data_IF_007536959357
#
_entry.id   IF_007536959357
#
_cell.length_a   1.000
_cell.length_b   1.000
_cell.length_c   1.000
_cell.angle_alpha   90.00
_cell.angle_beta   90.00
_cell.angle_gamma   90.00
#
_symmetry.space_group_name_H-M   'P 1'
#
loop_
_entity.id
_entity.type
_entity.pdbx_description
1 polymer ?
#
# COMPACT_ATOMS: atom_id res chain seq x y z
N UNK A 1 39.33 18.92 16.52
CA UNK A 1 38.60 19.15 15.69
C UNK A 1 37.90 19.26 15.85
N UNK A 2 38.03 19.20 15.56
CA UNK A 2 37.30 18.82 15.25
C UNK A 2 36.98 18.59 15.29
N UNK A 3 36.74 18.23 15.38
CA UNK A 3 35.85 17.91 14.73
C UNK A 3 35.63 17.98 15.21
N UNK A 4 35.43 18.00 14.75
CA UNK A 4 34.81 17.31 13.95
C UNK A 4 34.10 16.46 14.66
N UNK A 5 33.99 16.50 14.31
CA UNK A 5 33.06 15.39 14.11
C UNK A 5 32.00 14.88 14.00
N UNK A 6 32.45 15.76 13.71
CA UNK A 6 30.98 14.37 13.13
C UNK A 6 30.53 14.42 13.12
N UNK A 7 30.15 14.57 12.53
CA UNK A 7 29.03 14.16 12.24
C UNK A 7 29.00 13.88 12.14
N UNK A 8 28.31 13.60 12.87
CA UNK A 8 27.28 13.62 12.60
C UNK A 8 26.63 13.04 12.08
N UNK A 9 26.75 12.61 12.19
CA UNK A 9 25.89 12.70 10.74
C UNK A 9 24.91 12.05 10.97
N UNK A 10 24.72 11.52 11.62
CA UNK A 10 23.45 11.58 11.85
C UNK A 10 22.40 12.70 11.17
N UNK A 11 21.77 13.17 12.10
CA UNK A 11 20.87 14.05 11.12
C UNK A 11 21.88 15.13 10.38
N UNK A 12 21.41 15.53 9.16
CA UNK A 12 21.95 15.97 8.61
C UNK A 12 21.78 17.57 8.68
N UNK A 13 22.66 17.97 9.00
CA UNK A 13 22.58 19.63 8.90
C UNK A 13 21.59 20.68 8.21
N UNK A 14 21.71 21.61 7.98
CA UNK A 14 21.15 22.85 6.61
C UNK A 14 22.24 22.52 5.82
N UNK A 15 21.48 22.11 4.77
CA UNK A 15 22.45 22.03 3.76
C UNK A 15 23.09 20.18 3.22
N UNK A 16 22.81 19.67 4.65
CA UNK A 16 23.39 18.33 4.25
C UNK A 16 22.81 17.56 3.45
N UNK A 17 22.93 16.35 2.79
CA UNK A 17 22.15 15.99 2.09
C UNK A 17 21.67 14.40 2.59
N UNK A 18 21.77 14.56 3.35
CA UNK A 18 21.27 13.36 3.92
C UNK A 18 20.20 12.53 3.92
N UNK A 19 18.94 12.48 3.88
CA UNK A 19 18.69 12.61 3.06
C UNK A 19 17.65 13.86 2.19
N UNK A 20 18.22 13.53 1.22
CA UNK A 20 18.33 15.57 0.17
C UNK A 20 16.95 15.79 0.11
N UNK A 21 15.79 16.43 0.92
CA UNK A 21 14.28 16.53 0.75
C UNK A 21 14.34 17.33 -0.39
N UNK A 22 15.58 18.36 -0.91
CA UNK A 22 14.99 19.33 -1.93
C UNK A 22 15.24 18.47 -3.26
N UNK A 23 16.38 17.34 -3.40
CA UNK A 23 15.82 16.32 -4.33
C UNK A 23 14.64 15.68 -4.91
N UNK A 24 14.26 14.72 -3.12
CA UNK A 24 13.19 13.67 -2.96
C UNK A 24 11.83 14.72 -3.66
N UNK A 25 11.80 16.31 -3.14
CA UNK A 25 10.80 16.84 -3.70
C UNK A 25 10.60 17.44 -5.10
N UNK A 26 11.40 17.48 -5.51
CA UNK A 26 11.79 17.48 -7.49
C UNK A 26 11.15 16.26 -8.34
N UNK A 27 11.82 15.54 -7.28
CA UNK A 27 11.49 14.01 -8.05
C UNK A 27 9.93 13.44 -8.15
N UNK A 28 9.58 13.70 -7.03
CA UNK A 28 7.71 13.63 -6.89
C UNK A 28 7.22 14.76 -7.86
N UNK A 29 8.09 15.94 -7.39
CA UNK A 29 6.89 16.52 -8.42
C UNK A 29 7.00 16.47 -9.81
N UNK A 30 7.85 16.10 -10.31
CA UNK A 30 8.28 15.67 -12.00
C UNK A 30 7.28 14.45 -12.23
N UNK A 31 7.01 13.16 -10.88
CA UNK A 31 6.30 11.60 -11.52
C UNK A 31 4.69 12.30 -11.68
N UNK A 32 4.30 11.64 -12.54
CA UNK A 32 3.09 11.78 -12.92
C UNK A 32 1.47 11.28 -11.87
N UNK A 33 1.04 11.79 -11.30
CA UNK A 33 0.03 11.47 -10.60
C UNK A 33 -0.33 10.15 -10.38
N UNK A 34 -0.51 9.32 -11.40
CA UNK A 34 -1.05 8.36 -12.27
C UNK A 34 -0.02 6.97 -11.53
N UNK A 35 1.43 7.58 -11.55
CA UNK A 35 2.89 6.84 -11.12
C UNK A 35 3.00 6.78 -9.65
N UNK A 36 2.54 7.98 -8.59
CA UNK A 36 2.38 8.01 -7.83
C UNK A 36 1.45 7.03 -6.35
N UNK A 37 -0.04 7.05 -7.80
CA UNK A 37 -1.01 6.73 -7.33
C UNK A 37 -1.10 4.93 -7.60
N UNK A 38 -0.57 4.43 -8.65
CA UNK A 38 -0.52 3.47 -8.45
C UNK A 38 1.06 2.60 -8.04
N UNK A 39 2.10 2.95 -7.58
CA UNK A 39 2.98 3.08 -6.77
C UNK A 39 2.38 2.49 -5.45
N UNK A 40 1.65 3.91 -4.74
CA UNK A 40 1.17 3.06 -3.34
C UNK A 40 0.24 2.21 -3.32
N UNK A 41 -0.82 2.17 -4.66
CA UNK A 41 -1.71 0.97 -4.69
C UNK A 41 -1.07 -0.04 -4.54
N UNK A 42 0.25 -0.32 -5.06
CA UNK A 42 0.97 -1.80 -5.25
C UNK A 42 1.64 -1.99 -4.06
N UNK A 43 1.88 -1.09 -3.17
CA UNK A 43 2.60 -1.07 -1.80
C UNK A 43 1.90 -1.57 -0.91
N UNK A 44 0.25 -0.98 -1.08
CA UNK A 44 -0.54 -1.55 -0.16
C UNK A 44 -0.58 -3.00 -0.29
N UNK A 45 -0.96 -3.32 -1.78
CA UNK A 45 -1.32 -4.63 -2.13
C UNK A 45 -0.24 -5.75 -1.62
N UNK A 46 0.95 -5.31 -1.75
CA UNK A 46 2.58 -6.16 -1.31
C UNK A 46 2.42 -6.19 0.20
N UNK A 47 2.07 -5.30 1.06
CA UNK A 47 2.04 -5.17 2.74
C UNK A 47 0.61 -6.06 3.20
N UNK A 48 -0.50 -5.90 1.93
CA UNK A 48 -1.51 -6.97 2.58
C UNK A 48 -1.20 -8.40 2.60
N UNK A 49 -0.39 -8.79 1.01
CA UNK A 49 -0.16 -9.81 1.23
C UNK A 49 0.55 -10.27 2.26
N UNK A 50 1.77 -9.77 2.13
CA UNK A 50 2.36 -10.27 3.65
C UNK A 50 1.58 -10.76 4.93
N UNK A 51 0.80 -9.80 5.25
CA UNK A 51 0.19 -9.90 6.28
C UNK A 51 -1.35 -10.94 6.17
N UNK A 52 -1.55 -11.32 5.03
CA UNK A 52 -2.25 -12.43 4.80
C UNK A 52 -1.51 -13.93 4.42
N UNK A 53 0.30 -13.67 4.95
CA UNK A 53 0.84 -15.05 4.91
C UNK A 53 0.67 -15.77 3.27
N UNK A 54 0.89 -14.75 2.64
CA UNK A 54 1.24 -15.24 0.88
C UNK A 54 2.41 -15.00 0.68
N UNK A 55 3.58 -14.06 1.30
CA UNK A 55 4.97 -13.80 1.04
C UNK A 55 5.70 -15.09 0.83
N UNK A 56 7.19 -14.57 0.59
CA UNK A 56 7.68 -15.84 0.83
C UNK A 56 7.68 -16.12 2.20
N UNK A 57 7.61 -15.41 2.95
CA UNK A 57 8.44 -15.54 4.42
C UNK A 57 7.39 -16.30 4.74
N UNK A 58 6.25 -16.25 4.09
CA UNK A 58 5.42 -17.95 4.80
C UNK A 58 4.20 -16.85 5.72
N UNK A 59 3.81 -17.61 6.50
CA UNK A 59 2.46 -17.46 7.26
C UNK A 59 2.92 -16.73 8.43
N UNK A 60 4.33 -16.95 9.12
CA UNK A 60 4.65 -16.01 10.36
C UNK A 60 4.41 -14.60 10.64
N UNK A 61 3.85 -13.72 9.40
CA UNK A 61 3.70 -12.46 9.60
C UNK A 61 2.46 -12.36 9.02
N UNK A 62 1.46 -13.49 9.14
CA UNK A 62 0.18 -13.41 9.09
C UNK A 62 -0.18 -12.38 10.53
N UNK A 63 -0.84 -11.45 9.73
CA UNK A 63 -1.82 -10.74 10.63
C UNK A 63 -3.30 -10.38 10.05
N UNK A 64 -4.25 -10.53 10.06
CA UNK A 64 -5.59 -10.91 9.64
C UNK A 64 -5.97 -8.85 10.02
N UNK A 65 -5.91 -8.51 11.30
CA UNK A 65 -6.19 -7.11 11.51
C UNK A 65 -5.59 -6.43 10.91
N UNK A 66 -4.05 -6.76 10.67
CA UNK A 66 -3.13 -5.49 10.04
C UNK A 66 -3.72 -5.54 8.63
N UNK A 67 -4.03 -6.85 8.03
CA UNK A 67 -4.33 -6.83 6.61
C UNK A 67 -5.68 -6.58 6.17
N UNK A 68 -6.86 -6.50 6.70
CA UNK A 68 -7.83 -5.79 7.23
C UNK A 68 -7.94 -4.35 6.72
N UNK A 69 -7.04 -3.66 7.54
CA UNK A 69 -6.64 -2.35 7.70
C UNK A 69 -6.07 -2.09 6.01
N UNK A 70 -5.32 -2.80 5.54
CA UNK A 70 -5.02 -2.55 4.46
C UNK A 70 -5.59 -2.76 3.16
N UNK A 71 -6.25 -3.57 3.00
CA UNK A 71 -7.34 -3.79 2.01
C UNK A 71 -8.27 -2.64 2.03
N UNK A 72 -8.56 -2.28 3.09
CA UNK A 72 -9.99 -1.42 3.12
C UNK A 72 -9.07 -0.15 2.22
N UNK A 73 -7.99 0.32 3.13
CA UNK A 73 -7.07 1.66 2.53
C UNK A 73 -7.34 1.59 1.13
N UNK A 74 -6.85 0.41 0.56
CA UNK A 74 -6.10 -0.01 -1.00
C UNK A 74 -7.79 0.05 -1.65
N UNK A 75 -8.99 -0.19 -1.12
CA UNK A 75 -10.20 -0.54 -2.06
C UNK A 75 -10.66 1.51 -1.71
N UNK A 76 -10.58 2.01 -0.56
CA UNK A 76 -10.91 3.43 -0.90
C UNK A 76 -9.82 4.57 -1.87
N UNK A 77 -8.26 4.02 -1.76
CA UNK A 77 -7.77 4.30 -2.47
C UNK A 77 -7.89 4.11 -4.45
N UNK A 78 -8.56 2.60 -4.38
CA UNK A 78 -8.69 2.19 -6.02
C UNK A 78 -10.29 3.19 -6.35
N UNK A 79 -11.10 2.80 -5.57
CA UNK A 79 -12.20 3.37 -6.10
C UNK A 79 -12.32 4.91 -5.98
N UNK A 80 -11.65 5.70 -5.15
CA UNK A 80 -11.66 6.73 -5.89
C UNK A 80 -10.45 7.32 -6.73
N UNK A 81 -9.75 6.65 -6.71
CA UNK A 81 -8.27 6.72 -8.04
C UNK A 81 -8.49 6.15 -9.55
N UNK A 82 -9.56 5.32 -9.87
CA UNK A 82 -9.52 4.81 -10.84
C UNK A 82 -10.89 5.34 -11.71
N UNK A 83 -11.21 6.69 -11.60
CA UNK A 83 -11.39 7.52 -12.68
C UNK A 83 -10.35 8.44 -13.19
N UNK A 84 -8.91 8.71 -12.05
CA UNK A 84 -8.57 9.67 -12.21
C UNK A 84 -6.79 9.03 -13.14
N UNK A 85 -7.21 7.77 -12.35
CA UNK A 85 -5.70 7.06 -13.19
C UNK A 85 -6.23 6.39 -14.74
N UNK A 86 -7.49 6.45 -15.02
CA UNK A 86 -7.96 5.32 -16.14
C UNK A 86 -8.04 4.36 -16.19
N UNK A 87 -8.65 3.48 -17.16
CA UNK A 87 -9.06 1.65 -16.95
C UNK A 87 -7.78 1.19 -17.05
N UNK A 88 -6.64 1.71 -18.39
CA UNK A 88 -5.64 0.69 -18.02
C UNK A 88 -4.87 0.74 -17.04
N UNK A 89 -4.89 1.33 -15.82
CA UNK A 89 -4.06 1.55 -14.85
C UNK A 89 -4.96 0.82 -13.65
N UNK A 90 -6.41 1.43 -13.96
CA UNK A 90 -7.40 0.84 -12.63
C UNK A 90 -7.39 -0.70 -12.55
N UNK A 91 -7.59 -1.35 -13.97
CA UNK A 91 -8.19 -2.56 -14.25
C UNK A 91 -7.27 -3.43 -13.54
N UNK A 92 -5.86 -3.53 -13.64
CA UNK A 92 -4.81 -4.27 -12.58
C UNK A 92 -4.99 -4.41 -10.91
N UNK A 93 -5.21 -3.16 -10.66
CA UNK A 93 -5.71 -2.86 -9.26
C UNK A 93 -6.74 -3.31 -8.95
N UNK A 94 -7.72 -3.24 -9.29
CA UNK A 94 -9.00 -3.88 -9.32
C UNK A 94 -8.91 -5.37 -9.07
N UNK A 95 -8.55 -5.81 -10.07
CA UNK A 95 -7.98 -7.24 -10.15
C UNK A 95 -7.26 -7.62 -8.34
N UNK A 96 -6.29 -6.88 -8.41
CA UNK A 96 -5.18 -7.37 -7.32
C UNK A 96 -6.06 -7.34 -5.85
N UNK A 97 -6.93 -6.10 -6.09
CA UNK A 97 -7.57 -5.77 -4.72
C UNK A 97 -8.46 -6.61 -4.53
N UNK A 98 -9.66 -7.54 -5.65
CA UNK A 98 -10.34 -8.18 -5.69
C UNK A 98 -9.42 -9.70 -4.59
N UNK A 99 -8.64 -9.96 -5.48
CA UNK A 99 -7.81 -11.18 -5.01
C UNK A 99 -7.33 -10.92 -3.70
N UNK A 100 -7.02 -9.97 -2.96
CA UNK A 100 -6.83 -9.84 -1.63
C UNK A 100 -8.19 -10.48 -0.83
N UNK A 101 -9.15 -9.44 -1.38
CA UNK A 101 -10.46 -10.10 -0.60
C UNK A 101 -10.30 -11.36 -0.31
N UNK A 102 -10.68 -11.69 -1.42
CA UNK A 102 -11.23 -12.80 -1.25
C UNK A 102 -10.40 -13.87 -0.31
N UNK A 103 -9.32 -13.58 -0.88
CA UNK A 103 -7.89 -14.08 -0.05
C UNK A 103 -8.45 -14.40 1.97
N UNK A 104 -8.24 -12.79 1.90
CA UNK A 104 -8.70 -12.50 3.09
C UNK A 104 -9.89 -13.62 3.86
N UNK A 105 -10.86 -13.61 3.09
CA UNK A 105 -12.08 -14.33 3.37
C UNK A 105 -11.63 -15.84 3.53
N UNK A 106 -11.02 -16.03 2.75
CA UNK A 106 -10.41 -17.27 2.43
C UNK A 106 -9.34 -18.23 3.46
N UNK A 107 -8.57 -16.98 4.37
CA UNK A 107 -7.88 -17.24 5.77
C UNK A 107 -8.77 -16.98 6.66
N UNK A 108 -10.18 -16.68 7.01
CA UNK A 108 -10.76 -16.20 7.76
C UNK A 108 -11.35 -17.45 8.52
N UNK A 109 -11.24 -17.69 9.94
CA UNK A 109 -12.08 -19.05 10.51
C UNK A 109 -13.12 -18.86 10.61
N UNK A 110 -14.09 -17.34 10.24
CA UNK A 110 -15.15 -16.92 10.44
C UNK A 110 -15.75 -15.79 9.11
N UNK A 111 -15.80 -16.04 8.04
CA UNK A 111 -15.71 -15.04 7.23
C UNK A 111 -16.99 -13.86 7.92
N UNK A 112 -16.76 -12.73 7.22
CA UNK A 112 -17.35 -12.24 7.42
C UNK A 112 -18.97 -11.63 6.49
N UNK A 113 -20.08 -11.17 6.97
CA UNK A 113 -21.50 -11.33 6.19
C UNK A 113 -20.85 -10.87 5.01
N UNK A 114 -21.47 -10.88 3.93
CA UNK A 114 -21.40 -10.03 2.88
C UNK A 114 -21.76 -8.89 3.08
N UNK A 115 -20.38 -8.04 2.05
CA UNK A 115 -20.64 -6.73 2.39
C UNK A 115 -19.63 -6.13 3.85
N UNK A 116 -19.80 -7.05 4.56
CA UNK A 116 -18.89 -6.49 5.64
C UNK A 116 -17.09 -6.72 5.74
N UNK A 117 -17.16 -7.48 4.73
CA UNK A 117 -15.41 -8.09 4.51
C UNK A 117 -14.44 -6.54 4.67
N UNK A 118 -13.24 -6.48 4.48
CA UNK A 118 -12.32 -6.15 3.99
C UNK A 118 -12.48 -4.84 2.48
N UNK A 119 -12.67 -3.83 3.07
CA UNK A 119 -12.86 -2.23 1.39
C UNK A 119 -13.87 -2.93 1.17
N UNK A 120 -15.02 -4.02 1.35
CA UNK A 120 -16.19 -4.41 0.74
C UNK A 120 -17.29 -2.95 0.82
N UNK A 121 -17.15 -2.20 1.72
CA UNK A 121 -17.62 -1.15 1.91
C UNK A 121 -18.04 -0.19 0.40
N UNK A 122 -17.01 -0.34 0.15
CA UNK A 122 -16.70 0.36 -1.44
C UNK A 122 -16.77 -0.41 -2.57
N UNK A 123 -16.24 -1.47 -2.31
CA UNK A 123 -16.50 -2.42 -3.37
C UNK A 123 -17.62 -3.16 -3.71
N UNK A 124 -18.86 -3.42 -2.96
CA UNK A 124 -19.66 -4.34 -2.28
C UNK A 124 -19.45 -5.57 -2.22
N UNK A 125 -20.14 -6.73 -1.83
CA UNK A 125 -19.67 -8.02 -1.61
C UNK A 125 -18.96 -8.78 -2.73
N UNK A 126 -17.67 -8.99 -2.59
CA UNK A 126 -16.77 -10.18 -2.75
C UNK A 126 -16.95 -11.40 -2.84
N UNK A 127 -17.41 -12.13 -4.26
CA UNK A 127 -17.81 -13.64 -3.99
C UNK A 127 -17.10 -14.04 -5.13
N UNK A 128 -16.71 -15.08 -4.76
CA UNK A 128 -15.51 -16.25 -5.44
C UNK A 128 -15.93 -17.41 -6.39
#
# INVERSE_FOLDING_TARGET
>A
MSDVPPQQPASPGPGEPGPDFDSMTRDIAEVPAVEVITTVAVHLMSAAAVNLGLAEEGPEHKDLDEARKLITALAGLVTAGATEVGSYHASPLRDGLKSLQLAFREASVVPDEPGQGPGEKFTGPVLG
#
